data_IF_702407514805
#
_entry.id   IF_702407514805
#
_cell.length_a   1.000
_cell.length_b   1.000
_cell.length_c   1.000
_cell.angle_alpha   90.00
_cell.angle_beta   90.00
_cell.angle_gamma   90.00
#
_symmetry.space_group_name_H-M   'P 1'
#
loop_
_entity.id
_entity.type
_entity.pdbx_description
1 polymer ?
2 water ?
#
# COMPACT_ATOMS: atom_id res chain seq x y z
N UNK A 3 10.78 13.76 -17.93
CA UNK A 3 10.55 12.70 -18.95
C UNK A 3 10.53 11.26 -18.41
N UNK A 4 10.91 11.07 -17.14
CA UNK A 4 10.90 9.76 -16.45
C UNK A 4 9.50 9.27 -16.05
N UNK A 5 9.23 7.96 -16.20
CA UNK A 5 7.91 7.46 -15.80
C UNK A 5 7.83 7.65 -14.28
N UNK A 6 6.69 8.10 -13.79
CA UNK A 6 6.55 8.32 -12.37
C UNK A 6 5.09 8.22 -11.94
N UNK A 7 4.89 7.80 -10.69
CA UNK A 7 3.56 7.70 -10.10
C UNK A 7 3.62 7.83 -8.61
N UNK A 8 2.70 8.63 -8.09
CA UNK A 8 2.51 8.76 -6.65
C UNK A 8 0.99 8.83 -6.50
N UNK A 9 0.43 7.70 -6.11
CA UNK A 9 -1.00 7.58 -5.93
C UNK A 9 -1.36 7.40 -4.45
N UNK A 10 -2.55 7.86 -4.10
CA UNK A 10 -3.05 7.79 -2.73
C UNK A 10 -4.34 6.97 -2.60
N UNK A 11 -4.63 6.56 -1.37
CA UNK A 11 -5.85 5.84 -1.09
C UNK A 11 -7.01 6.79 -1.41
N UNK A 12 -8.06 6.22 -1.98
CA UNK A 12 -9.25 6.99 -2.31
C UNK A 12 -10.13 6.89 -1.04
N UNK A 13 -10.32 7.99 -0.30
CA UNK A 13 -11.13 7.96 0.92
C UNK A 13 -12.65 7.68 0.76
N UNK A 14 -13.12 7.58 -0.48
CA UNK A 14 -14.52 7.29 -0.77
C UNK A 14 -14.68 5.78 -0.96
N UNK A 15 -13.57 5.04 -1.01
CA UNK A 15 -13.63 3.60 -1.15
C UNK A 15 -13.70 3.05 0.27
N UNK A 16 -14.87 2.57 0.65
CA UNK A 16 -15.10 2.02 2.00
C UNK A 16 -14.65 0.59 2.05
N UNK A 17 -13.78 0.26 3.00
CA UNK A 17 -13.29 -1.11 3.15
C UNK A 17 -12.53 -1.72 1.98
N UNK A 18 -11.73 -0.90 1.30
CA UNK A 18 -10.91 -1.38 0.22
C UNK A 18 -9.77 -0.40 0.09
N UNK A 19 -8.62 -0.86 -0.40
CA UNK A 19 -7.50 0.04 -0.65
C UNK A 19 -7.56 0.35 -2.14
N UNK A 20 -8.23 1.44 -2.50
CA UNK A 20 -8.37 1.87 -3.90
C UNK A 20 -7.41 3.02 -4.18
N UNK A 21 -6.44 2.80 -5.05
CA UNK A 21 -5.45 3.84 -5.37
C UNK A 21 -5.99 4.90 -6.33
N UNK A 22 -5.57 6.15 -6.14
CA UNK A 22 -6.04 7.24 -7.00
C UNK A 22 -5.01 8.32 -7.21
N UNK A 23 -4.96 8.85 -8.44
CA UNK A 23 -4.02 9.92 -8.79
C UNK A 23 -4.76 11.25 -8.87
N UNK A 24 -6.05 11.24 -8.53
CA UNK A 24 -6.90 12.42 -8.64
C UNK A 24 -6.86 13.21 -7.38
N UNK A 25 -5.68 13.76 -7.11
CA UNK A 25 -5.44 14.55 -5.94
C UNK A 25 -4.33 15.56 -6.29
N UNK A 26 -4.36 16.73 -5.69
CA UNK A 26 -3.26 17.64 -5.92
C UNK A 26 -2.17 16.87 -5.12
N UNK A 27 -0.90 17.06 -5.48
CA UNK A 27 0.23 16.37 -4.85
C UNK A 27 0.29 14.84 -5.10
N UNK A 28 -0.36 14.37 -6.16
CA UNK A 28 -0.31 12.97 -6.57
C UNK A 28 0.15 13.05 -8.03
N UNK A 29 0.76 11.98 -8.54
CA UNK A 29 1.29 11.94 -9.92
C UNK A 29 1.00 10.63 -10.65
N UNK A 30 0.87 10.69 -11.97
CA UNK A 30 0.68 9.51 -12.81
C UNK A 30 1.07 9.98 -14.23
N UNK A 31 2.39 10.08 -14.46
CA UNK A 31 2.96 10.62 -15.71
C UNK A 31 3.91 9.76 -16.50
N UNK A 32 4.15 10.18 -17.73
CA UNK A 32 5.10 9.51 -18.61
C UNK A 32 4.96 8.01 -18.85
N UNK A 33 3.74 7.51 -18.99
CA UNK A 33 3.54 6.10 -19.32
C UNK A 33 3.06 5.14 -18.26
N UNK A 34 3.27 5.50 -17.00
CA UNK A 34 2.81 4.62 -15.94
C UNK A 34 1.28 4.66 -15.96
N UNK A 35 0.66 3.48 -15.93
CA UNK A 35 -0.79 3.35 -15.97
C UNK A 35 -1.32 2.77 -14.69
N UNK A 36 -2.51 3.19 -14.30
CA UNK A 36 -3.19 2.65 -13.14
C UNK A 36 -4.33 1.84 -13.82
N UNK A 37 -4.18 0.52 -13.81
CA UNK A 37 -5.10 -0.44 -14.39
C UNK A 37 -5.42 -1.48 -13.32
N UNK A 38 -6.70 -1.80 -13.13
CA UNK A 38 -7.11 -2.79 -12.12
C UNK A 38 -6.45 -2.52 -10.75
N UNK A 39 -6.33 -1.27 -10.34
CA UNK A 39 -5.72 -0.95 -9.05
C UNK A 39 -4.22 -1.29 -8.98
N UNK A 40 -3.61 -1.52 -10.14
CA UNK A 40 -2.18 -1.86 -10.24
C UNK A 40 -1.43 -0.85 -11.08
N UNK A 41 -0.12 -0.71 -10.85
CA UNK A 41 0.73 0.22 -11.60
C UNK A 41 1.48 -0.60 -12.64
N UNK A 42 1.27 -0.22 -13.90
CA UNK A 42 1.85 -0.90 -15.05
C UNK A 42 3.09 -0.13 -15.53
N UNK A 43 4.25 -0.79 -15.57
CA UNK A 43 5.50 -0.14 -16.02
C UNK A 43 5.60 0.01 -17.55
N UNK A 44 5.85 1.23 -18.02
CA UNK A 44 5.98 1.62 -19.44
C UNK A 44 7.27 1.28 -20.19
N UNK A 45 8.32 0.92 -19.45
CA UNK A 45 9.63 0.62 -20.02
C UNK A 45 10.44 -0.23 -19.04
N UNK A 46 11.39 -0.96 -19.56
CA UNK A 46 12.22 -1.78 -18.70
C UNK A 46 13.22 -0.83 -18.07
N UNK A 47 13.64 -1.10 -16.83
CA UNK A 47 14.60 -0.22 -16.17
C UNK A 47 14.69 -0.43 -14.66
N UNK A 48 15.46 0.40 -13.97
CA UNK A 48 15.57 0.30 -12.52
C UNK A 48 14.54 1.28 -11.98
N UNK A 49 13.69 0.84 -11.03
CA UNK A 49 12.68 1.69 -10.43
C UNK A 49 12.77 1.73 -8.90
N UNK A 50 12.67 2.92 -8.31
CA UNK A 50 12.55 3.01 -6.86
C UNK A 50 11.02 2.81 -6.64
N UNK A 51 10.62 1.87 -5.79
CA UNK A 51 9.21 1.59 -5.55
C UNK A 51 8.97 1.75 -4.05
N UNK A 52 7.86 2.36 -3.64
CA UNK A 52 7.63 2.56 -2.21
C UNK A 52 6.13 2.66 -1.83
N UNK A 53 5.82 2.53 -0.55
CA UNK A 53 4.42 2.61 -0.14
C UNK A 53 4.32 2.72 1.37
N UNK A 54 3.31 3.43 1.84
CA UNK A 54 3.07 3.52 3.26
C UNK A 54 1.57 3.25 3.45
N UNK A 55 1.26 2.56 4.54
CA UNK A 55 -0.10 2.30 4.93
C UNK A 55 -0.17 2.68 6.39
N UNK A 56 -1.33 3.14 6.83
CA UNK A 56 -1.54 3.47 8.23
C UNK A 56 -2.81 2.76 8.74
N UNK A 57 -2.67 1.96 9.80
CA UNK A 57 -3.80 1.22 10.38
C UNK A 57 -4.24 1.88 11.67
N UNK A 58 -5.49 1.74 12.00
CA UNK A 58 -5.94 2.35 13.21
C UNK A 58 -6.92 1.44 13.86
N UNK A 59 -6.89 1.37 15.20
CA UNK A 59 -7.84 0.54 15.94
C UNK A 59 -8.36 1.18 17.22
N UNK A 60 -9.33 0.72 17.86
CA UNK A 60 -9.85 1.32 19.11
C UNK A 60 -9.83 0.31 20.23
N UNK A 61 -8.63 0.16 20.79
CA UNK A 61 -8.38 -0.74 21.86
C UNK A 61 -8.02 -2.08 21.29
N UNK A 62 -7.87 -3.06 22.16
CA UNK A 62 -7.52 -4.43 21.76
C UNK A 62 -8.59 -5.51 22.09
N UNK A 63 -9.84 -5.39 21.55
CA UNK A 63 -10.97 -6.32 21.76
C UNK A 63 -10.70 -7.82 22.09
N UNK A 64 -10.69 -8.69 22.92
CA UNK A 64 -10.72 -10.16 23.03
C UNK A 64 -9.71 -11.15 22.38
N UNK A 65 -9.16 -10.83 21.21
CA UNK A 65 -8.26 -11.77 20.54
C UNK A 65 -7.26 -11.00 19.66
N UNK A 66 -5.75 -12.89 18.12
CA UNK A 66 -5.28 -11.55 17.84
C UNK A 66 -5.03 -11.32 16.34
N UNK A 67 -4.85 -10.13 16.02
CA UNK A 67 -4.82 -9.55 14.69
C UNK A 67 -3.40 -9.21 14.25
N UNK A 68 -3.08 -9.61 13.03
CA UNK A 68 -1.80 -9.32 12.39
C UNK A 68 -2.13 -8.44 11.20
N UNK A 69 -1.30 -7.44 10.98
CA UNK A 69 -1.54 -6.51 9.89
C UNK A 69 -0.39 -6.68 8.91
N UNK A 70 -0.70 -6.91 7.64
CA UNK A 70 0.35 -7.11 6.64
C UNK A 70 0.25 -6.07 5.53
N UNK A 71 1.38 -5.81 4.88
CA UNK A 71 1.48 -4.87 3.76
C UNK A 71 2.53 -5.47 2.87
N UNK A 72 2.23 -5.63 1.58
CA UNK A 72 3.23 -6.21 0.69
C UNK A 72 3.12 -5.57 -0.68
N UNK A 73 4.25 -5.49 -1.35
CA UNK A 73 4.25 -4.94 -2.72
C UNK A 73 4.68 -6.13 -3.56
N UNK A 74 3.82 -6.60 -4.47
CA UNK A 74 4.17 -7.68 -5.37
C UNK A 74 4.40 -7.21 -6.80
N UNK A 75 5.07 -8.06 -7.56
CA UNK A 75 5.36 -7.82 -8.96
C UNK A 75 4.66 -8.96 -9.70
N UNK A 76 3.93 -8.66 -10.78
CA UNK A 76 3.28 -9.72 -11.57
C UNK A 76 3.85 -9.79 -12.99
N UNK A 77 5.25 -10.15 -13.35
CA UNK A 77 6.08 -10.05 -14.55
C UNK A 77 5.42 -10.41 -15.88
N UNK A 78 5.96 -9.82 -16.95
CA UNK A 78 5.51 -10.09 -18.30
C UNK A 78 4.20 -9.43 -18.83
N UNK A 79 3.10 -10.17 -18.74
CA UNK A 79 1.79 -9.78 -19.27
C UNK A 79 0.99 -11.02 -18.95
N UNK A 80 0.58 -11.11 -17.68
CA UNK A 80 -0.16 -12.25 -17.14
C UNK A 80 0.75 -13.45 -16.79
N UNK A 81 1.82 -13.19 -16.03
CA UNK A 81 2.71 -14.27 -15.59
C UNK A 81 2.43 -14.42 -14.09
N UNK A 82 3.39 -14.95 -13.32
CA UNK A 82 3.19 -15.15 -11.88
C UNK A 82 3.29 -13.89 -11.03
N UNK A 83 2.87 -14.01 -9.78
CA UNK A 83 2.94 -12.93 -8.81
C UNK A 83 4.06 -13.31 -7.82
N UNK A 84 4.89 -12.35 -7.42
CA UNK A 84 5.99 -12.59 -6.47
C UNK A 84 6.19 -11.37 -5.55
N UNK A 85 6.38 -11.43 -4.36
CA UNK A 85 6.57 -10.35 -3.38
C UNK A 85 7.97 -9.75 -3.47
N UNK A 86 8.02 -8.43 -3.55
CA UNK A 86 9.25 -7.72 -3.65
C UNK A 86 9.60 -7.17 -2.29
N UNK A 87 8.59 -6.70 -1.55
CA UNK A 87 8.76 -6.05 -0.24
C UNK A 87 7.57 -6.47 0.60
N UNK A 88 7.79 -6.67 1.90
CA UNK A 88 6.73 -7.15 2.78
C UNK A 88 7.05 -6.84 4.25
N UNK A 89 6.01 -6.52 5.02
CA UNK A 89 6.15 -6.25 6.46
C UNK A 89 4.91 -6.74 7.19
N UNK A 90 5.07 -7.08 8.46
CA UNK A 90 3.97 -7.56 9.30
C UNK A 90 4.08 -6.81 10.59
N UNK A 91 2.95 -6.60 11.23
CA UNK A 91 2.94 -5.89 12.48
C UNK A 91 1.79 -6.45 13.32
N UNK A 92 1.96 -6.52 14.63
CA UNK A 92 0.86 -6.99 15.48
C UNK A 92 0.54 -5.84 16.42
N UNK A 93 -0.68 -5.32 16.32
CA UNK A 93 -1.09 -4.21 17.18
C UNK A 93 -1.32 -4.57 18.64
N UNK A 94 -1.97 -5.69 18.94
CA UNK A 94 -2.21 -6.00 20.34
C UNK A 94 -1.54 -7.24 20.92
N UNK A 95 -0.74 -7.04 21.95
CA UNK A 95 -0.10 -8.19 22.56
C UNK A 95 -1.18 -8.75 23.50
N UNK A 96 -1.97 -7.84 24.10
CA UNK A 96 -3.05 -8.22 25.02
C UNK A 96 -4.17 -7.16 25.17
N UNK A 97 -5.26 -7.58 25.84
CA UNK A 97 -6.50 -6.85 26.20
C UNK A 97 -7.64 -7.83 26.02
N UNK A 98 -8.08 -8.41 27.88
CA UNK A 98 -8.86 -9.60 28.36
C UNK A 98 -10.01 -9.20 29.39
N UNK A 99 -10.50 -10.18 30.27
CA UNK A 99 -11.59 -9.87 31.26
C UNK A 99 -11.96 -8.44 31.84
N UNK A 100 -12.84 -7.70 31.14
CA UNK A 100 -13.30 -6.39 31.62
C UNK A 100 -12.28 -5.37 32.18
N UNK A 101 -12.79 -4.44 32.98
CA UNK A 101 -11.95 -3.38 33.49
C UNK A 101 -12.40 -2.16 32.65
N UNK A 102 -11.43 -1.32 32.28
CA UNK A 102 -11.72 -0.12 31.46
C UNK A 102 -11.19 -0.49 30.07
N UNK A 103 -11.16 0.44 29.09
CA UNK A 103 -10.65 -0.06 27.78
C UNK A 103 -10.40 0.89 26.59
N UNK A 104 -10.40 0.28 24.96
CA UNK A 104 -11.13 1.22 24.10
C UNK A 104 -10.30 2.44 23.65
N UNK A 105 -9.00 2.38 23.89
CA UNK A 105 -8.09 3.45 23.48
C UNK A 105 -7.65 3.19 22.02
N UNK A 106 -7.80 4.20 21.14
CA UNK A 106 -7.39 4.00 19.75
C UNK A 106 -5.88 3.88 19.62
N UNK A 107 -5.45 3.11 18.64
CA UNK A 107 -4.04 2.93 18.44
C UNK A 107 -3.79 3.16 16.97
N UNK A 108 -2.57 3.60 16.62
CA UNK A 108 -2.19 3.81 15.23
C UNK A 108 -0.90 3.08 14.96
N UNK A 109 -0.78 2.58 13.74
CA UNK A 109 0.38 1.82 13.31
C UNK A 109 0.68 2.03 11.82
N UNK A 110 1.80 2.73 11.52
CA UNK A 110 2.22 2.98 10.13
C UNK A 110 3.19 1.86 9.64
N UNK A 111 3.18 1.52 8.36
CA UNK A 111 4.17 0.56 7.85
C UNK A 111 4.71 1.23 6.60
N UNK A 112 6.03 1.26 6.42
CA UNK A 112 6.70 1.82 5.24
C UNK A 112 7.51 0.69 4.50
N UNK A 113 7.44 0.67 3.18
CA UNK A 113 8.17 -0.30 2.35
C UNK A 113 8.83 0.51 1.24
N UNK A 114 10.06 0.19 0.85
CA UNK A 114 10.72 0.93 -0.23
C UNK A 114 11.96 0.21 -0.72
N UNK A 115 12.17 0.10 -2.04
CA UNK A 115 13.36 -0.57 -2.56
C UNK A 115 13.56 -0.34 -4.04
N UNK A 116 14.74 -0.68 -4.56
CA UNK A 116 15.09 -0.48 -5.98
C UNK A 116 15.07 -1.80 -6.72
N UNK A 117 14.31 -1.86 -7.82
CA UNK A 117 14.14 -3.10 -8.59
C UNK A 117 14.22 -2.97 -10.10
N UNK A 118 14.75 -4.01 -10.74
CA UNK A 118 14.87 -4.08 -12.21
C UNK A 118 13.58 -4.69 -12.71
N UNK A 119 12.84 -3.88 -13.47
CA UNK A 119 11.54 -4.24 -14.02
C UNK A 119 11.62 -4.20 -15.53
N UNK A 120 10.67 -4.87 -16.18
CA UNK A 120 10.55 -4.96 -17.63
C UNK A 120 9.28 -4.22 -17.98
N UNK A 121 9.17 -3.73 -19.22
CA UNK A 121 7.95 -3.06 -19.64
C UNK A 121 6.73 -4.01 -19.53
N UNK A 122 5.62 -3.49 -19.02
CA UNK A 122 4.41 -4.30 -18.91
C UNK A 122 4.18 -4.95 -17.56
N UNK A 123 5.25 -5.03 -16.75
CA UNK A 123 5.16 -5.58 -15.41
C UNK A 123 4.09 -4.81 -14.66
N UNK A 124 3.41 -5.49 -13.76
CA UNK A 124 2.38 -4.86 -12.96
C UNK A 124 2.76 -4.94 -11.50
N UNK A 125 2.51 -3.85 -10.79
CA UNK A 125 2.81 -3.77 -9.36
C UNK A 125 1.55 -3.59 -8.52
N UNK A 126 1.49 -4.37 -7.46
CA UNK A 126 0.38 -4.29 -6.53
C UNK A 126 0.86 -3.95 -5.09
N UNK A 127 0.20 -3.02 -4.41
CA UNK A 127 0.50 -2.70 -3.01
C UNK A 127 -0.79 -3.14 -2.33
N UNK A 128 -0.66 -4.15 -1.48
CA UNK A 128 -1.79 -4.77 -0.83
C UNK A 128 -1.69 -4.99 0.66
N UNK A 129 -2.84 -4.88 1.33
CA UNK A 129 -2.95 -5.14 2.78
C UNK A 129 -3.95 -6.29 3.08
N UNK A 130 -3.83 -6.96 4.22
CA UNK A 130 -4.79 -8.02 4.52
C UNK A 130 -6.12 -7.50 5.07
N UNK A 131 -6.10 -6.45 5.89
CA UNK A 131 -7.35 -5.94 6.45
C UNK A 131 -7.64 -4.46 6.11
N UNK A 132 -8.31 -4.22 4.95
CA UNK A 132 -8.64 -2.86 4.53
C UNK A 132 -9.57 -2.17 5.48
N UNK A 133 -10.19 -2.96 6.35
CA UNK A 133 -11.12 -2.41 7.35
C UNK A 133 -10.41 -1.79 8.55
N UNK A 134 -9.09 -1.90 8.60
CA UNK A 134 -8.30 -1.31 9.68
C UNK A 134 -7.53 -0.09 9.15
N UNK A 135 -7.70 0.25 7.87
CA UNK A 135 -6.97 1.39 7.34
C UNK A 135 -7.50 2.72 7.81
N UNK A 136 -6.58 3.68 7.86
CA UNK A 136 -6.90 5.04 8.20
C UNK A 136 -6.32 5.99 7.13
N UNK A 137 -7.17 6.55 6.28
CA UNK A 137 -6.72 7.53 5.28
C UNK A 137 -7.60 8.74 5.49
N UNK A 138 -8.03 8.87 6.75
CA UNK A 138 -8.87 9.95 7.23
C UNK A 138 -8.31 11.27 6.77
N UNK A 139 -7.03 11.26 6.43
CA UNK A 139 -6.41 12.48 5.98
C UNK A 139 -5.02 12.28 5.43
N UNK A 140 -4.52 13.35 4.85
CA UNK A 140 -3.13 13.46 4.46
C UNK A 140 -2.39 12.52 3.54
N UNK A 141 -1.10 12.46 3.83
CA UNK A 141 -0.19 11.64 3.11
C UNK A 141 -0.04 10.46 3.99
N UNK A 142 -1.15 9.89 4.47
CA UNK A 142 -1.13 8.69 5.33
C UNK A 142 -1.00 7.32 4.62
N UNK A 143 -1.57 7.19 3.41
CA UNK A 143 -1.55 5.95 2.62
C UNK A 143 -1.17 6.37 1.22
N UNK A 144 -0.07 5.82 0.69
CA UNK A 144 0.44 6.13 -0.64
C UNK A 144 1.30 5.01 -1.20
N UNK A 145 1.42 5.01 -2.51
CA UNK A 145 2.17 4.02 -3.28
C UNK A 145 2.79 4.79 -4.46
N UNK A 146 4.10 4.71 -4.64
CA UNK A 146 4.72 5.40 -5.77
C UNK A 146 5.85 4.63 -6.42
N UNK A 147 6.24 5.06 -7.61
CA UNK A 147 7.38 4.46 -8.33
C UNK A 147 7.98 5.57 -9.18
N UNK A 148 9.28 5.50 -9.39
CA UNK A 148 9.98 6.48 -10.22
C UNK A 148 11.15 5.75 -10.91
N UNK A 149 11.26 5.91 -12.23
CA UNK A 149 12.35 5.26 -12.97
C UNK A 149 13.64 5.99 -12.60
N UNK A 150 14.67 5.21 -12.29
CA UNK A 150 15.99 5.72 -11.89
C UNK A 150 17.02 5.76 -13.03
#
# INVERSE_FOLDING_TARGET
PSDKPVAHVVANPQAEGQLQWSNRRANALLANGVELRDNQLVVPIEGLFLIYSQVLFKGQGCPSTHVLLTHTISRIAVSYQTKVNLLSAIKSPCQRETPEGAEAKPWYEPIYLGGVFQLEKGDRLSAEINRPDYLDFAESGQVYFGIIAL
#
